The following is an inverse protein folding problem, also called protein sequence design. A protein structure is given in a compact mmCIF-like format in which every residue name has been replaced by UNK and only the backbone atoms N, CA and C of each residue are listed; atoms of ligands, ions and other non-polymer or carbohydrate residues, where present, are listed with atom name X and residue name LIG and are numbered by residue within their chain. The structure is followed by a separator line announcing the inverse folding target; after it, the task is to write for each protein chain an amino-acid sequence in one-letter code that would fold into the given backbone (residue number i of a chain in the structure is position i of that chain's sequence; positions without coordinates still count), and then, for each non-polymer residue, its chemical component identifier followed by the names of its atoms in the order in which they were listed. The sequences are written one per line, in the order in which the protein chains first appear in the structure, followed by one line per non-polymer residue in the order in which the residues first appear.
data_IF_300859117846
#
_entry.id   IF_300859117846
#
_cell.length_a   1.000
_cell.length_b   1.000
_cell.length_c   1.000
_cell.angle_alpha   90.00
_cell.angle_beta   90.00
_cell.angle_gamma   90.00
#
_symmetry.space_group_name_H-M   'P 1'
#
loop_
_entity.id
_entity.type
_entity.pdbx_description
1 polymer ?
#
# COMPACT_ATOMS: atom_id res chain seq x y z
N UNK A 1 -14.24 -12.94 10.26
CA UNK A 1 -13.52 -13.44 11.37
C UNK A 1 -13.09 -12.27 12.27
N UNK A 2 -13.88 -12.16 13.28
CA UNK A 2 -13.51 -10.74 14.17
C UNK A 2 -12.38 -11.09 14.93
N UNK A 3 -11.44 -10.16 14.98
CA UNK A 3 -10.37 -9.92 15.62
C UNK A 3 -10.40 -9.58 16.84
N UNK A 4 -10.12 -10.50 17.47
CA UNK A 4 -10.63 -10.61 19.28
C UNK A 4 -9.62 -9.09 20.08
N UNK A 5 -10.42 -8.31 20.24
CA UNK A 5 -9.98 -7.11 20.94
C UNK A 5 -9.23 -7.47 21.84
N UNK A 6 -7.93 -7.93 22.40
CA UNK A 6 -7.61 -8.20 24.22
C UNK A 6 -7.15 -7.04 25.08
N UNK A 7 -7.82 -7.10 25.94
CA UNK A 7 -7.73 -5.64 26.85
C UNK A 7 -6.10 -5.98 27.22
N UNK A 8 -5.32 -6.84 27.18
CA UNK A 8 -3.84 -6.90 27.89
C UNK A 8 -2.51 -6.97 26.41
N UNK A 9 -2.35 -5.36 26.33
CA UNK A 9 -1.28 -5.14 25.63
C UNK A 9 -0.61 -5.81 24.64
N UNK A 10 -0.94 -7.47 24.41
CA UNK A 10 -0.12 -8.18 23.56
C UNK A 10 -1.38 -9.41 22.43
N UNK A 11 -1.56 -8.41 21.82
CA UNK A 11 -2.11 -9.04 20.34
C UNK A 11 -1.08 -9.98 19.73
N UNK A 12 -1.33 -11.17 20.07
CA UNK A 12 -1.10 -12.57 19.01
C UNK A 12 -2.17 -12.55 17.96
N UNK A 13 -1.55 -11.98 16.77
CA UNK A 13 -2.19 -12.00 15.34
C UNK A 13 -1.86 -13.03 15.06
N UNK A 14 -2.86 -13.87 14.46
CA UNK A 14 -2.76 -15.24 13.24
C UNK A 14 -2.04 -14.70 11.79
N UNK A 15 -2.10 -15.56 11.63
CA UNK A 15 -1.45 -15.18 9.43
C UNK A 15 -2.45 -14.28 9.07
N UNK A 16 -2.64 -13.12 8.72
CA UNK A 16 -3.15 -11.75 8.26
C UNK A 16 -2.88 -11.59 7.17
N UNK A 17 -2.50 -12.54 6.14
CA UNK A 17 -2.73 -12.86 4.23
C UNK A 17 -1.03 -12.97 3.60
N UNK A 18 -0.05 -12.81 4.40
CA UNK A 18 1.03 -12.19 3.89
C UNK A 18 1.74 -13.89 3.61
N UNK A 19 2.17 -14.22 2.79
CA UNK A 19 2.99 -16.03 2.72
C UNK A 19 3.95 -16.19 3.25
N UNK A 20 4.91 -15.20 4.05
CA UNK A 20 5.98 -15.44 4.60
C UNK A 20 7.41 -15.36 4.15
N UNK A 21 8.50 -14.52 4.47
CA UNK A 21 9.77 -14.19 4.36
C UNK A 21 9.98 -15.08 2.80
N UNK A 22 10.19 -16.18 2.99
CA UNK A 22 10.90 -17.35 2.66
C UNK A 22 10.31 -17.71 1.03
N UNK A 23 8.89 -17.72 1.05
CA UNK A 23 8.46 -17.76 -0.22
C UNK A 23 8.34 -16.17 -1.11
N UNK A 24 8.55 -15.48 -0.38
CA UNK A 24 8.72 -13.73 -1.06
C UNK A 24 9.81 -13.47 -1.95
N UNK A 25 10.82 -14.13 -1.13
CA UNK A 25 12.07 -14.18 -1.78
C UNK A 25 12.26 -14.97 -2.71
N UNK A 26 11.76 -16.32 -2.90
CA UNK A 26 11.91 -16.97 -3.98
C UNK A 26 11.34 -16.40 -5.29
N UNK A 27 9.98 -15.95 -4.67
CA UNK A 27 8.92 -14.97 -5.69
C UNK A 27 9.80 -14.00 -6.18
N UNK A 28 10.72 -13.26 -5.98
CA UNK A 28 11.07 -12.09 -5.98
C UNK A 28 12.28 -12.54 -6.82
N UNK A 29 12.77 -13.34 -5.92
CA UNK A 29 13.72 -13.73 -7.62
C UNK A 29 13.91 -14.36 -8.82
N UNK A 30 12.85 -14.95 -8.63
CA UNK A 30 12.47 -15.47 -10.10
C UNK A 30 11.30 -14.48 -10.80
N UNK A 31 11.41 -13.05 -10.49
CA UNK A 31 11.01 -12.05 -10.86
C UNK A 31 11.78 -10.77 -11.54
N UNK A 32 13.21 -10.86 -10.24
CA UNK A 32 14.00 -10.38 -11.53
C UNK A 32 14.73 -10.94 -12.75
N UNK A 33 15.22 -12.34 -12.33
CA UNK A 33 15.71 -13.19 -12.93
C UNK A 33 14.87 -12.91 -14.45
N UNK A 34 13.43 -12.72 -14.31
CA UNK A 34 12.69 -12.72 -15.70
C UNK A 34 12.62 -11.47 -15.91
N UNK A 35 13.30 -10.37 -15.35
CA UNK A 35 13.15 -8.63 -15.77
C UNK A 35 12.32 -8.21 -15.30
N UNK A 36 11.28 -8.41 -14.71
CA UNK A 36 10.29 -8.23 -13.98
C UNK A 36 10.05 -7.27 -12.96
N UNK A 37 11.22 -7.18 -12.43
CA UNK A 37 11.70 -6.37 -11.39
C UNK A 37 13.30 -5.26 -11.35
N UNK A 38 12.81 -4.61 -10.95
CA UNK A 38 14.55 -3.71 -10.97
C UNK A 38 15.03 -3.86 -9.64
N UNK A 39 16.44 -3.86 -9.32
CA UNK A 39 17.15 -2.96 -8.14
C UNK A 39 16.63 -1.42 -8.21
N UNK A 40 16.67 -0.92 -6.57
CA UNK A 40 16.36 0.62 -6.44
C UNK A 40 17.11 1.11 -7.29
N UNK A 41 18.79 1.09 -7.40
CA UNK A 41 19.41 2.08 -8.18
C UNK A 41 19.12 1.61 -10.07
N UNK A 42 18.58 0.80 -10.43
CA UNK A 42 17.72 0.85 -11.74
C UNK A 42 16.52 1.99 -11.80
N UNK A 43 15.90 1.64 -10.93
CA UNK A 43 14.68 2.40 -10.60
C UNK A 43 15.02 3.70 -10.74
N UNK A 44 15.85 4.35 -9.62
CA UNK A 44 16.43 5.47 -9.66
C UNK A 44 16.47 5.94 -10.39
N UNK A 45 17.66 5.66 -11.40
CA UNK A 45 18.14 6.35 -12.70
C UNK A 45 17.38 6.22 -13.93
N UNK A 46 15.59 5.91 -13.44
CA UNK A 46 14.07 6.07 -15.04
C UNK A 46 13.27 7.15 -14.53
N UNK A 47 13.28 7.17 -12.82
CA UNK A 47 12.52 7.72 -12.44
C UNK A 47 12.95 9.63 -12.24
N UNK A 48 12.49 10.35 -12.51
CA UNK A 48 12.64 11.93 -12.26
C UNK A 48 12.87 12.37 -11.23
N UNK A 49 13.35 13.29 -10.51
CA UNK A 49 12.95 13.98 -9.43
C UNK A 49 12.13 15.00 -9.65
N UNK A 50 11.35 14.77 -8.63
CA UNK A 50 9.77 15.80 -8.27
C UNK A 50 9.91 17.08 -7.90
N UNK A 51 10.32 18.34 -8.52
CA UNK A 51 10.21 19.97 -7.83
C UNK A 51 8.70 19.69 -7.54
N UNK A 52 8.04 19.57 -5.82
CA UNK A 52 7.09 19.83 -5.45
C UNK A 52 6.59 21.19 -5.00
N UNK A 53 6.05 21.82 -5.75
CA UNK A 53 5.49 23.68 -5.29
C UNK A 53 4.82 22.62 -4.01
N UNK A 54 5.43 23.00 -2.37
CA UNK A 54 4.46 23.37 -0.79
C UNK A 54 2.90 23.73 -1.25
N UNK A 55 1.68 22.36 -1.54
CA UNK A 55 0.79 23.04 -1.68
C UNK A 55 0.12 22.54 -0.31
N UNK A 56 0.42 21.92 0.46
CA UNK A 56 0.41 21.12 1.78
C UNK A 56 0.53 21.59 3.12
N UNK A 57 0.20 21.69 4.25
CA UNK A 57 0.83 22.01 5.64
C UNK A 57 1.06 20.82 6.15
N UNK A 58 2.36 19.97 6.41
CA UNK A 58 2.48 18.96 6.88
C UNK A 58 2.39 19.24 8.22
N UNK A 59 2.05 18.25 9.23
CA UNK A 59 2.57 18.17 10.77
C UNK A 59 3.76 18.24 11.74
N UNK A 60 4.46 18.64 10.52
CA UNK A 60 6.37 17.61 10.67
C UNK A 60 7.13 19.20 10.15
N UNK A 61 8.48 18.84 10.50
CA UNK A 61 9.21 19.82 9.92
C UNK A 61 9.87 19.82 8.85
N UNK A 62 10.11 18.03 8.21
CA UNK A 62 10.67 18.05 7.15
C UNK A 62 9.89 16.69 6.18
N UNK A 63 10.27 16.11 5.12
CA UNK A 63 9.44 15.57 4.46
C UNK A 63 8.18 15.22 3.43
N UNK A 64 7.48 14.38 3.54
CA UNK A 64 6.54 14.06 2.77
C UNK A 64 5.46 13.06 2.85
N UNK A 65 3.61 13.50 2.91
CA UNK A 65 3.28 12.42 3.50
C UNK A 65 2.20 12.35 2.48
N UNK A 66 1.41 11.23 1.88
CA UNK A 66 0.63 11.27 0.92
C UNK A 66 -0.96 11.50 1.55
N UNK A 67 -1.31 11.19 2.53
CA UNK A 67 -2.74 11.24 2.97
C UNK A 67 -2.99 12.38 3.27
N UNK A 68 -2.88 13.63 2.94
CA UNK A 68 -3.40 14.83 2.90
C UNK A 68 -3.72 15.02 1.10
N UNK A 69 -3.21 14.43 0.41
CA UNK A 69 -3.30 14.60 -1.32
C UNK A 69 -4.25 13.41 -1.33
N UNK A 70 -4.00 12.48 -0.96
CA UNK A 70 -5.42 11.21 -0.85
C UNK A 70 -6.62 11.66 -0.98
N UNK A 71 -6.57 12.78 0.65
CA UNK A 71 -8.10 12.92 1.02
C UNK A 71 -8.70 13.85 0.18
N UNK A 72 -7.63 14.71 -0.49
CA UNK A 72 -8.04 15.83 -1.43
C UNK A 72 -8.64 14.98 -2.90
N UNK A 73 -8.36 14.15 -2.96
CA UNK A 73 -8.63 13.56 -4.46
C UNK A 73 -9.68 12.70 -4.55
N UNK A 74 -9.69 11.18 -3.19
CA UNK A 74 -10.38 10.18 -2.87
C UNK A 74 -11.15 10.22 -1.81
N UNK A 75 -11.29 11.58 -1.00
CA UNK A 75 -11.62 11.81 0.02
C UNK A 75 -11.34 11.52 1.46
N UNK A 76 -11.86 12.14 2.83
CA UNK A 76 -11.50 11.71 4.35
C UNK A 76 -11.23 10.21 4.50
N UNK A 77 -10.32 9.93 5.47
CA UNK A 77 -10.12 8.54 5.44
C UNK A 77 -10.23 7.16 4.49
N UNK A 78 -10.13 7.49 3.56
CA UNK A 78 -9.96 6.49 2.15
C UNK A 78 -9.02 6.09 2.32
N UNK A 79 -8.88 4.86 2.32
CA UNK A 79 -8.11 3.30 3.08
C UNK A 79 -7.86 3.08 4.57
N UNK A 80 -8.59 4.00 4.96
CA UNK A 80 -8.47 3.46 6.53
C UNK A 80 -9.34 2.58 7.48
N UNK A 81 -9.76 1.79 6.80
CA UNK A 81 -10.87 0.69 6.80
C UNK A 81 -10.11 -0.52 7.45
N UNK A 82 -11.27 -1.62 7.89
CA UNK A 82 -10.20 -2.77 8.76
C UNK A 82 -10.53 -4.23 7.42
N UNK A 83 -9.52 -4.92 7.13
CA UNK A 83 -9.77 -5.76 6.29
C UNK A 83 -10.30 -6.91 6.89
N UNK A 84 -11.22 -7.81 5.36
CA UNK A 84 -12.60 -8.84 5.91
C UNK A 84 -11.65 -9.63 6.25
N UNK A 85 -11.20 -9.99 5.85
CA UNK A 85 -10.12 -11.61 5.55
C UNK A 85 -8.34 -11.65 5.26
N UNK A 86 -7.68 -12.60 4.95
CA UNK A 86 -6.15 -12.43 4.68
C UNK A 86 -5.67 -11.74 3.66
N UNK A 87 -6.11 -10.78 3.49
CA UNK A 87 -5.87 -10.06 1.55
C UNK A 87 -5.19 -9.07 2.40
N UNK A 88 -4.49 -8.47 3.33
CA UNK A 88 -3.35 -7.53 3.24
C UNK A 88 -2.48 -7.15 2.19
N UNK A 89 -1.80 -8.05 2.08
CA UNK A 89 -0.71 -8.27 0.74
C UNK A 89 -1.59 -7.18 -0.58
N UNK A 90 -3.03 -7.80 -1.31
CA UNK A 90 -3.25 -6.67 -1.93
C UNK A 90 -4.40 -5.18 -1.46
N UNK A 91 -4.24 -5.26 -0.44
CA UNK A 91 -5.09 -4.32 0.65
C UNK A 91 -3.93 -2.91 0.47
N UNK A 92 -2.83 -3.74 0.89
CA UNK A 92 -1.28 -2.78 1.15
C UNK A 92 -1.66 -2.01 -0.11
N UNK A 93 -1.20 -2.92 -1.27
CA UNK A 93 -0.75 -2.74 -2.72
C UNK A 93 -1.77 -1.86 -3.56
N UNK A 94 -3.18 -1.96 -3.02
CA UNK A 94 -3.62 -1.14 -3.88
C UNK A 94 -4.06 0.22 -2.84
N UNK A 95 -3.85 -0.01 -1.58
CA UNK A 95 -3.71 1.38 -1.58
C UNK A 95 -2.36 2.64 -1.48
N UNK A 96 -1.21 1.78 -1.94
CA UNK A 96 0.16 2.23 -1.95
C UNK A 96 -0.39 3.19 -3.73
N UNK A 97 -1.09 2.37 -4.71
CA UNK A 97 -1.84 2.61 -5.68
C UNK A 97 -2.68 3.93 -6.18
N UNK A 98 -3.22 3.75 -4.53
CA UNK A 98 -4.01 4.70 -4.94
C UNK A 98 -3.37 6.25 -4.50
N UNK A 99 -2.58 6.06 -3.23
CA UNK A 99 -1.74 7.19 -3.17
C UNK A 99 -0.90 7.68 -4.16
N UNK A 100 -0.52 6.85 -5.03
CA UNK A 100 0.44 6.85 -6.24
C UNK A 100 -0.79 7.68 -7.52
N UNK A 101 -1.86 7.68 -7.75
CA UNK A 101 -2.39 8.24 -8.24
C UNK A 101 -2.81 9.26 -8.26
N UNK A 102 -3.43 9.39 -7.08
CA UNK A 102 -3.75 10.91 -6.47
C UNK A 102 -2.56 12.11 -6.58
N UNK A 103 -1.21 11.57 -6.34
CA UNK A 103 -0.41 12.07 -6.48
C UNK A 103 0.09 12.88 -8.00
N UNK A 104 0.01 11.67 -9.09
CA UNK A 104 -0.45 11.80 -10.65
C UNK A 104 -1.82 12.90 -11.09
N UNK A 105 -2.58 12.89 -10.41
CA UNK A 105 -3.58 13.82 -10.56
C UNK A 105 -3.76 15.34 -10.24
N UNK A 106 -2.93 15.44 -8.77
CA UNK A 106 -3.04 16.80 -8.00
C UNK A 106 -1.61 17.21 -8.20
N UNK A 107 -0.58 16.61 -8.08
CA UNK A 107 0.69 16.84 -7.76
C UNK A 107 1.37 17.36 -9.26
N UNK A 108 1.40 16.33 -10.23
CA UNK A 108 1.46 16.21 -11.59
C UNK A 108 1.18 17.02 -12.57
N UNK A 109 -0.43 16.76 -12.31
CA UNK A 109 -1.48 17.47 -13.21
C UNK A 109 -1.74 16.64 -14.30
N UNK A 110 -1.10 14.98 -14.49
CA UNK A 110 -1.76 14.52 -15.03
C UNK A 110 -3.43 14.70 -15.47
N UNK A 111 -3.38 14.11 -17.22
CA UNK A 111 -5.04 14.04 -17.63
C UNK A 111 -5.92 12.90 -17.75
N UNK A 112 -5.11 12.21 -16.48
CA UNK A 112 -5.92 10.81 -15.86
C UNK A 112 -7.08 11.64 -14.83
N UNK A 113 -8.02 10.14 -14.72
CA UNK A 113 -9.11 10.65 -13.75
C UNK A 113 -8.46 9.85 -12.49
N UNK A 114 -9.42 9.97 -11.48
CA UNK A 114 -9.16 9.01 -10.32
C UNK A 114 -10.13 7.71 -10.20
N UNK A 115 -9.77 6.69 -10.09
CA UNK A 115 -10.48 5.51 -10.18
C UNK A 115 -10.24 4.51 -8.85
N UNK A 116 -11.29 3.77 -7.83
CA UNK A 116 -11.04 3.30 -6.93
C UNK A 116 -10.91 1.85 -7.81
N UNK A 117 -9.48 0.97 -7.16
CA UNK A 117 -9.21 -0.18 -7.77
C UNK A 117 -9.96 -1.11 -6.70
N UNK A 118 -10.28 -2.17 -7.72
CA UNK A 118 -11.13 -3.37 -6.87
C UNK A 118 -10.39 -4.75 -6.08
N UNK A 119 -9.65 -4.04 -4.74
CA UNK A 119 -8.72 -5.40 -4.42
C UNK A 119 -8.82 -6.82 -4.56
N UNK A 120 -10.38 -7.76 -4.64
CA UNK A 120 -10.85 -8.61 -4.72
C UNK A 120 -10.15 -9.38 -6.33
N UNK A 121 -10.23 -8.56 -7.44
CA UNK A 121 -9.71 -8.36 -8.26
C UNK A 121 -7.54 -8.36 -8.56
N UNK A 122 -7.43 -7.56 -7.83
CA UNK A 122 -5.81 -7.52 -7.52
C UNK A 122 -5.43 -8.94 -6.88
N UNK A 123 -6.14 -9.24 -5.52
CA UNK A 123 -5.82 -10.80 -4.94
C UNK A 123 -5.86 -11.44 -5.63
N UNK A 124 -6.94 -12.15 -6.63
CA UNK A 124 -6.81 -13.31 -7.48
C UNK A 124 -5.90 -13.31 -8.05
N UNK A 125 -5.93 -12.05 -9.55
CA UNK A 125 -4.36 -11.78 -9.99
C UNK A 125 -3.40 -12.16 -9.78
N UNK A 126 -2.25 -11.92 -8.37
CA UNK A 126 -1.70 -11.81 -7.86
C UNK A 126 -1.20 -13.82 -7.52
N UNK A 127 -2.63 -13.94 -6.75
CA UNK A 127 -2.54 -15.32 -6.49
C UNK A 127 -2.64 -16.41 -7.33
N UNK A 128 -3.47 -16.09 -8.81
CA UNK A 128 -3.78 -16.99 -9.40
C UNK A 128 -3.37 -17.23 -11.12
N UNK A 129 -3.08 -15.78 -11.56
CA UNK A 129 -2.15 -15.83 -12.71
C UNK A 129 -0.62 -15.17 -12.19
N UNK A 130 -0.34 -15.09 -11.10
CA UNK A 130 1.07 -14.93 -10.90
C UNK A 130 1.81 -16.26 -10.62
N UNK A 131 1.36 -16.58 -8.57
CA UNK A 131 1.28 -17.84 -8.05
C UNK A 131 1.15 -18.53 -8.43
N UNK A 132 0.07 -19.00 -9.25
CA UNK A 132 -0.59 -20.34 -9.19
C UNK A 132 -1.02 -20.85 -8.37
N UNK A 133 -1.56 -20.16 -7.70
CA UNK A 133 -2.05 -20.20 -6.16
C UNK A 133 -3.50 -20.30 -6.35
N UNK A 134 -4.31 -21.65 -6.22
CA UNK A 134 -5.62 -21.50 -6.47
C UNK A 134 -6.91 -21.97 -5.24
N UNK A 135 -5.90 -22.27 -3.90
CA UNK A 135 -6.05 -22.77 -2.44
C UNK A 135 -7.45 -22.04 -1.68
N UNK A 136 -7.81 -22.54 -1.34
CA UNK A 136 -8.65 -22.05 -0.26
C UNK A 136 -8.34 -21.22 0.74
N UNK A 137 -6.89 -21.11 1.33
CA UNK A 137 -6.19 -20.66 2.61
C UNK A 137 -5.92 -19.07 1.76
N UNK A 138 -6.24 -17.84 2.74
CA UNK A 138 -5.84 -16.93 2.57
C UNK A 138 -4.42 -16.52 2.14
N UNK A 139 -4.10 -15.66 2.32
CA UNK A 139 -2.80 -14.78 1.77
C UNK A 139 -2.13 -15.06 0.39
N UNK A 140 -1.20 -13.79 0.32
CA UNK A 140 -0.43 -13.41 -0.91
C UNK A 140 1.35 -13.21 -0.69
N UNK A 141 2.16 -12.64 -1.96
CA UNK A 141 2.97 -12.61 -1.57
C UNK A 141 3.44 -11.13 -2.32
N UNK A 142 3.76 -10.01 -1.76
CA UNK A 142 4.01 -8.57 -2.13
C UNK A 142 4.47 -8.78 -3.95
N UNK A 143 5.65 -9.44 -4.26
CA UNK A 143 6.45 -9.49 -5.48
C UNK A 143 5.02 -10.57 -6.24
N UNK A 144 3.76 -10.93 -6.36
CA UNK A 144 3.18 -11.78 -6.77
C UNK A 144 2.36 -10.35 -7.45
N UNK A 145 1.87 -9.69 -6.20
CA UNK A 145 0.88 -8.06 -6.26
C UNK A 145 1.68 -6.95 -7.47
N UNK A 146 3.09 -6.68 -7.23
CA UNK A 146 3.60 -6.24 -8.12
C UNK A 146 3.53 -6.76 -9.52
N UNK A 147 3.73 -7.46 -9.75
CA UNK A 147 4.12 -8.80 -10.82
C UNK A 147 2.65 -8.97 -11.74
N UNK A 148 1.58 -8.77 -10.65
CA UNK A 148 -0.09 -8.57 -11.41
C UNK A 148 -0.22 -7.30 -11.72
N UNK A 149 -0.04 -6.08 -10.91
CA UNK A 149 -0.44 -5.03 -10.89
C UNK A 149 0.46 -4.72 -12.40
N UNK A 150 1.85 -4.65 -12.92
CA UNK A 150 2.25 -4.54 -13.83
C UNK A 150 1.56 -5.11 -15.12
N UNK A 151 1.23 -6.32 -15.14
CA UNK A 151 1.11 -7.24 -15.88
C UNK A 151 -0.46 -7.68 -16.55
N UNK A 152 -1.50 -7.53 -15.39
CA UNK A 152 -2.85 -7.48 -15.93
C UNK A 152 -3.30 -6.52 -15.19
N UNK A 153 -2.37 -5.17 -14.27
CA UNK A 153 -3.12 -3.91 -14.23
C UNK A 153 -4.32 -4.06 -13.06
N UNK A 154 -5.14 -2.88 -12.99
CA UNK A 154 -5.68 -2.55 -11.50
C UNK A 154 -7.42 -2.40 -12.35
N UNK A 155 -8.28 -3.25 -11.62
CA UNK A 155 -9.58 -3.11 -12.38
C UNK A 155 -10.26 -2.28 -11.70
N UNK A 156 -10.93 -1.48 -11.87
CA UNK A 156 -11.78 -0.59 -11.26
C UNK A 156 -13.38 -1.04 -11.29
N UNK A 157 -13.63 -0.64 -9.55
CA UNK A 157 -14.35 -1.06 -9.21
C UNK A 157 -15.98 -0.32 -9.94
N UNK A 158 -16.47 0.35 -11.05
CA UNK A 158 -17.09 1.11 -11.05
C UNK A 158 -17.89 -0.47 -12.74
N UNK A 159 -16.64 -0.65 -13.38
CA UNK A 159 -16.03 -1.90 -13.76
C UNK A 159 -16.52 -3.07 -13.35
N UNK A 160 -16.46 -3.47 -12.09
CA UNK A 160 -16.70 -4.43 -11.37
C UNK A 160 -18.38 -4.74 -10.64
N UNK A 161 -18.96 -3.19 -11.23
CA UNK A 161 -20.25 -2.83 -10.81
C UNK A 161 -20.23 -2.95 -9.35
N UNK A 162 -19.58 -2.68 -8.61
CA UNK A 162 -19.60 -2.54 -7.31
C UNK A 162 -19.61 -0.84 -7.07
N UNK A 163 -20.45 -0.41 -6.66
CA UNK A 163 -20.73 0.49 -6.48
C UNK A 163 -19.78 1.48 -5.57
N UNK A 164 -19.12 2.41 -5.02
CA UNK A 164 -18.12 3.07 -4.33
C UNK A 164 -19.16 4.02 -3.37
N UNK A 165 -19.64 3.71 -2.18
CA UNK A 165 -20.40 4.46 -1.90
C UNK A 165 -19.44 4.58 -0.45
N UNK A 166 -18.43 3.96 0.45
CA UNK A 166 -17.86 3.96 1.39
C UNK A 166 -16.09 3.63 0.91
N UNK A 167 -15.34 3.47 1.73
CA UNK A 167 -13.80 3.05 1.02
C UNK A 167 -13.61 1.39 1.05
N UNK A 168 -14.53 1.25 2.45
CA UNK A 168 -14.94 -0.54 2.46
C UNK A 168 -15.35 -1.21 1.35
N UNK A 169 -16.23 -0.16 0.45
CA UNK A 169 -16.41 -1.08 -0.77
C UNK A 169 -15.44 -1.82 -1.75
N UNK A 170 -14.55 -0.98 -2.06
CA UNK A 170 -13.29 -1.74 -2.51
C UNK A 170 -12.22 -2.80 -2.35
N UNK A 171 -12.73 -3.01 -0.97
CA UNK A 171 -12.17 -4.06 -0.64
C UNK A 171 -13.62 -5.86 -0.41
N UNK A 172 -14.69 -5.42 -1.20
CA UNK A 172 -15.38 -6.52 -1.13
C UNK A 172 -16.12 -7.45 0.13
N UNK A 173 -16.52 -8.08 0.18
CA UNK A 173 -17.14 -8.95 1.29
C UNK A 173 -16.11 -10.19 1.20
N UNK A 174 -16.21 -11.06 2.41
CA UNK A 174 -14.99 -12.44 2.55
C UNK A 174 -15.52 -13.48 1.19
N UNK A 175 -17.03 -13.27 0.68
CA UNK A 175 -17.34 -14.18 -0.20
C UNK A 175 -16.77 -14.45 -1.09
N UNK A 176 -17.02 -13.04 -1.90
CA UNK A 176 -16.19 -11.93 -2.63
C UNK A 176 -14.52 -12.06 -2.94
N UNK A 177 -13.73 -12.09 -1.46
CA UNK A 177 -12.62 -12.25 -1.63
C UNK A 177 -12.05 -13.45 -2.07
N UNK A 178 -12.78 -14.28 -1.16
CA UNK A 178 -12.55 -15.97 -1.53
C UNK A 178 -12.67 -16.62 -2.53
N UNK A 179 -14.22 -15.74 -3.78
CA UNK A 179 -14.45 -16.51 -4.46
C UNK A 179 -13.08 -16.08 -6.07
N UNK A 180 -12.81 -14.46 -5.99
CA UNK A 180 -12.39 -13.94 -6.66
C UNK A 180 -10.26 -14.68 -6.89
N UNK A 181 -10.32 -14.67 -5.41
CA UNK A 181 -8.66 -15.07 -5.06
C UNK A 181 -8.34 -16.33 -5.48
N UNK A 182 -9.61 -17.51 -5.64
CA UNK A 182 -8.89 -18.87 -6.91
C UNK A 182 -9.76 -19.50 -7.75
N UNK A 183 -10.54 -18.50 -8.38
CA UNK A 183 -11.27 -18.40 -9.81
C UNK A 183 -10.76 -18.10 -11.09
N UNK A 184 -10.07 -18.48 -11.54
CA UNK A 184 -9.79 -17.82 -13.10
C UNK A 184 -10.33 -17.72 -13.91
N UNK A 185 -11.72 -18.14 -14.17
CA UNK A 185 -12.64 -17.75 -15.23
C UNK A 185 -13.10 -16.26 -15.07
N UNK A 186 -13.44 -15.87 -13.15
CA UNK A 186 -14.16 -15.03 -12.97
C UNK A 186 -12.96 -13.85 -13.28
N UNK A 187 -11.81 -13.99 -12.90
CA UNK A 187 -10.89 -12.91 -13.33
C UNK A 187 -10.12 -12.81 -14.52
N UNK A 188 -10.57 -13.91 -15.61
CA UNK A 188 -10.44 -13.99 -17.40
C UNK A 188 -11.42 -12.97 -17.89
N UNK A 189 -12.85 -12.68 -17.28
CA UNK A 189 -13.90 -11.81 -17.64
C UNK A 189 -13.37 -10.48 -17.46
N UNK A 190 -12.56 -9.97 -16.24
CA UNK A 190 -12.71 -8.62 -16.31
C UNK A 190 -10.97 -8.03 -16.66
N UNK A 191 -10.29 -9.23 -17.14
CA UNK A 191 -9.18 -8.96 -17.49
C UNK A 191 -8.95 -7.88 -18.58
N UNK A 192 -9.67 -8.09 -19.39
CA UNK A 192 -9.23 -6.82 -20.53
C UNK A 192 -9.95 -5.68 -20.56
N UNK A 193 -10.66 -5.56 -19.15
CA UNK A 193 -10.76 -4.28 -18.65
C UNK A 193 -9.30 -3.62 -17.67
N UNK A 194 -9.05 -4.71 -16.76
CA UNK A 194 -8.08 -3.94 -15.82
C UNK A 194 -6.74 -3.95 -16.88
N UNK A 195 -6.52 -4.47 -17.81
CA UNK A 195 -4.99 -4.63 -18.67
C UNK A 195 -4.25 -3.22 -19.28
N UNK A 196 -5.68 -2.73 -19.69
CA UNK A 196 -5.13 -1.20 -19.73
C UNK A 196 -4.45 -0.23 -18.54
N UNK A 197 -4.89 -0.20 -17.16
CA UNK A 197 -4.60 -0.06 -16.04
C UNK A 197 -3.73 -0.11 -15.25
N UNK A 198 -2.34 -0.43 -15.98
CA UNK A 198 -0.96 -1.12 -15.42
C UNK A 198 -0.33 -0.10 -14.35
N UNK A 199 0.40 -0.72 -13.50
CA UNK A 199 1.22 -0.10 -12.65
C UNK A 199 2.66 0.19 -13.32
N UNK A 200 3.61 1.02 -13.15
CA UNK A 200 5.28 1.28 -13.50
C UNK A 200 6.11 -0.13 -13.37
N UNK A 201 7.60 0.08 -13.93
CA UNK A 201 8.20 -0.94 -13.11
C UNK A 201 8.69 -0.21 -11.49
N UNK A 202 8.18 -1.73 -10.47
CA UNK A 202 8.94 -1.66 -9.16
C UNK A 202 9.99 -1.81 -8.57
N UNK A 203 10.43 -1.54 -7.94
CA UNK A 203 11.98 -1.54 -7.03
C UNK A 203 12.29 -2.26 -5.45
N UNK A 204 13.05 -3.08 -5.38
CA UNK A 204 13.43 -3.43 -3.53
C UNK A 204 13.43 -2.40 -3.03
N UNK A 205 13.68 -1.94 -2.04
CA UNK A 205 14.44 -1.16 -0.81
C UNK A 205 14.52 -2.07 0.41
N UNK A 206 15.70 -1.64 0.36
CA UNK A 206 16.74 -2.24 1.38
C UNK A 206 17.52 -1.48 2.39
N UNK A 207 17.16 0.19 2.58
CA UNK A 207 17.47 0.86 3.62
C UNK A 207 16.57 1.98 3.80
N UNK A 208 16.62 2.85 4.66
CA UNK A 208 15.86 4.23 5.32
C UNK A 208 16.22 5.28 3.64
N UNK A 209 17.27 5.44 4.06
CA UNK A 209 18.23 6.51 2.75
C UNK A 209 17.22 6.38 1.62
N UNK A 210 17.53 5.08 0.80
CA UNK A 210 16.53 4.66 -0.21
C UNK A 210 14.64 5.14 0.03
N UNK A 211 14.24 4.31 1.18
CA UNK A 211 12.91 4.60 1.16
C UNK A 211 12.62 6.48 1.43
N UNK A 212 13.74 7.15 1.79
CA UNK A 212 13.68 8.61 1.83
C UNK A 212 13.57 9.25 0.38
N UNK A 213 14.45 8.71 -0.58
CA UNK A 213 14.23 8.84 -1.78
C UNK A 213 13.08 8.75 -2.34
N UNK A 214 12.69 7.64 -2.19
CA UNK A 214 11.45 6.69 -2.81
C UNK A 214 10.32 7.90 -2.51
N UNK A 215 9.81 8.68 -0.90
CA UNK A 215 8.75 8.77 -0.71
C UNK A 215 8.88 10.43 -0.70
N UNK A 216 10.30 10.89 -0.46
CA UNK A 216 10.48 12.40 -0.40
C UNK A 216 10.77 12.60 -1.92
N UNK A 217 11.62 12.33 -2.22
CA UNK A 217 12.04 12.90 -3.58
C UNK A 217 11.14 12.18 -4.64
N UNK A 218 11.06 11.21 -4.68
CA UNK A 218 9.99 10.95 -6.41
C UNK A 218 8.67 10.90 -5.90
N UNK A 219 8.55 10.77 -4.57
CA UNK A 219 6.94 10.84 -4.34
C UNK A 219 6.59 9.44 -4.49
N UNK A 220 6.99 8.64 -4.45
CA UNK A 220 6.83 7.25 -5.19
C UNK A 220 5.76 6.24 -3.57
N UNK A 221 5.09 5.75 -3.48
CA UNK A 221 4.36 5.16 -2.70
C UNK A 221 5.08 3.68 -2.36
N UNK A 222 5.41 3.26 -1.23
CA UNK A 222 6.47 2.03 -0.78
C UNK A 222 4.97 0.77 0.30
N UNK A 223 5.15 -0.42 -0.50
CA UNK A 223 4.47 -0.93 0.63
C UNK A 223 5.69 -1.73 1.45
N UNK A 224 5.23 -2.62 2.99
CA UNK A 224 6.69 -3.51 3.28
C UNK A 224 5.49 -4.54 4.03
N UNK A 225 5.79 -5.42 4.00
CA UNK A 225 5.49 -7.07 4.61
C UNK A 225 6.94 -7.82 5.48
N UNK A 226 6.45 -8.05 6.51
CA UNK A 226 7.34 -8.33 7.74
C UNK A 226 6.77 -9.62 8.37
N UNK A 227 7.20 -10.39 9.29
CA UNK A 227 6.25 -11.21 10.34
C UNK A 227 6.67 -9.98 11.93
N UNK A 228 7.15 -9.05 11.41
CA UNK A 228 7.56 -7.81 12.57
C UNK A 228 6.34 -7.32 13.23
N UNK A 229 6.03 -7.90 14.23
CA UNK A 229 4.85 -6.97 15.27
C UNK A 229 5.30 -5.57 15.69
N UNK A 230 4.58 -4.45 16.27
CA UNK A 230 4.73 -3.27 16.81
C UNK A 230 3.74 -2.83 17.97
N UNK A 231 4.08 -2.27 19.12
CA UNK A 231 3.78 -2.04 19.79
C UNK A 231 3.88 -0.51 20.19
N UNK A 232 2.30 0.24 21.13
CA UNK A 232 3.17 1.56 21.17
C UNK A 232 3.32 1.83 22.41
N UNK A 233 4.78 3.11 22.49
CA UNK A 233 5.42 3.20 23.37
C UNK A 233 5.12 4.29 24.59
N UNK A 234 3.76 4.88 24.03
CA UNK A 234 3.07 6.06 24.62
C UNK A 234 3.53 7.45 23.52
N UNK A 235 3.02 8.22 23.96
CA UNK A 235 3.74 9.63 23.61
C UNK A 235 4.91 9.98 24.18
N UNK A 236 5.85 10.18 22.67
CA UNK A 236 7.27 10.94 23.18
C UNK A 236 6.77 12.60 22.97
N UNK A 237 7.04 12.84 24.65
CA UNK A 237 7.21 14.22 24.62
C UNK A 237 8.13 15.20 24.18
N UNK A 238 9.15 15.03 23.97
CA UNK A 238 10.35 15.42 23.05
C UNK A 238 9.56 15.49 21.54
N UNK A 239 8.83 14.65 20.95
CA UNK A 239 8.87 14.88 19.27
C UNK A 239 7.24 15.53 19.39
N UNK A 240 6.16 14.88 20.61
CA UNK A 240 4.90 15.29 20.68
C UNK A 240 3.79 14.47 19.84
N UNK A 241 4.57 13.45 19.30
CA UNK A 241 3.67 12.00 18.63
C UNK A 241 3.65 10.85 19.52
N UNK A 242 3.23 9.90 19.14
CA UNK A 242 3.02 8.25 19.58
C UNK A 242 4.00 7.75 18.63
N UNK A 243 4.92 6.76 19.16
CA UNK A 243 5.91 5.94 18.91
C UNK A 243 5.76 4.96 19.02
N UNK A 244 6.33 3.78 18.01
CA UNK A 244 6.24 2.47 18.17
C UNK A 244 7.34 1.68 17.99
N UNK A 245 7.67 0.72 19.02
CA UNK A 245 8.58 -0.31 18.87
C UNK A 245 8.41 -1.43 18.34
N UNK A 246 9.26 -2.07 17.82
CA UNK A 246 8.93 -3.73 17.60
C UNK A 246 8.53 -4.81 18.80
N UNK A 247 7.09 -5.24 18.91
CA UNK A 247 6.77 -6.12 19.39
C UNK A 247 5.93 -7.05 19.17
N UNK A 248 5.87 -8.70 19.42
CA UNK A 248 5.14 -9.16 18.67
C UNK A 248 5.44 -9.97 17.16
N UNK A 249 4.20 -10.87 16.73
CA UNK A 249 4.50 -11.09 15.42
C UNK A 249 3.51 -11.19 14.54
N UNK A 250 3.61 -10.20 13.48
CA UNK A 250 2.31 -10.10 12.50
C UNK A 250 3.01 -10.47 10.97
N UNK A 251 2.33 -11.71 10.42
CA UNK A 251 2.59 -12.18 9.01
C UNK A 251 1.41 -10.92 8.23
N UNK A 252 2.28 -9.54 7.95
CA UNK A 252 1.41 -8.83 7.31
C UNK A 252 1.87 -7.84 6.24
N UNK A 253 1.58 -7.62 5.17
CA UNK A 253 1.72 -6.59 4.58
C UNK A 253 0.79 -4.97 4.84
N UNK A 254 1.71 -3.74 4.60
CA UNK A 254 1.58 -2.75 5.29
C UNK A 254 1.67 -1.74 3.93
N UNK A 255 1.72 -0.14 4.24
CA UNK A 255 2.00 0.95 3.15
C UNK A 255 2.72 2.17 4.23
N UNK A 256 4.03 2.53 3.23
CA UNK A 256 4.51 3.67 3.62
C UNK A 256 3.35 4.76 3.54
N UNK A 257 3.15 5.84 4.43
CA UNK A 257 2.07 6.65 3.92
C UNK A 257 3.12 8.28 4.28
N UNK A 258 3.49 8.32 5.18
CA UNK A 258 5.00 9.36 4.99
C UNK A 258 6.09 8.76 5.57
N UNK A 259 7.24 9.98 5.34
CA UNK A 259 8.63 9.91 5.77
C UNK A 259 8.80 10.59 5.91
N UNK A 260 9.24 11.25 7.29
CA UNK A 260 9.35 13.16 7.83
C UNK A 260 10.14 13.07 9.21
N UNK A 261 10.65 14.27 9.12
CA UNK A 261 10.95 14.89 10.35
C UNK A 261 10.61 15.34 11.63
N UNK A 262 10.84 15.32 12.73
CA UNK A 262 10.59 16.36 13.63
C UNK A 262 11.51 16.50 14.38
N UNK A 263 12.07 18.03 14.67
CA UNK A 263 13.28 18.53 15.49
C UNK A 263 14.68 17.43 14.97
N UNK A 264 14.59 17.38 13.57
CA UNK A 264 16.00 16.58 13.07
C UNK A 264 15.88 14.92 13.40
N UNK A 265 14.49 14.57 13.85
CA UNK A 265 14.58 13.03 14.32
C UNK A 265 13.78 12.65 12.94
N UNK A 266 14.54 11.71 12.14
CA UNK A 266 13.50 11.44 10.67
C UNK A 266 13.13 10.16 11.56
N UNK A 267 11.39 9.62 11.05
CA UNK A 267 10.12 9.23 11.42
C UNK A 267 9.54 8.21 10.30
N UNK A 268 8.87 7.24 10.07
CA UNK A 268 8.67 6.41 8.77
C UNK A 268 6.59 6.13 9.65
N UNK A 269 5.30 6.77 8.69
CA UNK A 269 4.32 6.41 9.23
C UNK A 269 4.17 5.60 8.50
N UNK A 270 3.65 4.35 9.10
CA UNK A 270 3.05 3.32 8.26
C UNK A 270 1.56 3.23 8.52
N UNK A 271 0.85 3.27 7.40
CA UNK A 271 -0.54 2.58 7.26
C UNK A 271 -1.13 0.93 7.35
N UNK A 272 -1.82 0.95 8.31
CA UNK A 272 -2.40 -0.39 8.58
C UNK A 272 -3.74 -0.51 8.04
N UNK A 273 -4.09 -1.98 8.03
CA UNK A 273 -5.51 -1.85 7.43
C UNK A 273 -6.58 -2.43 8.26
N UNK A 274 -6.33 -2.39 9.73
CA UNK A 274 -6.85 -2.58 10.74
C UNK A 274 -8.12 -1.66 11.43
N UNK A 275 -8.79 -0.71 10.93
CA UNK A 275 -9.38 0.11 11.34
C UNK A 275 -8.64 0.87 11.58
N UNK A 276 -10.23 2.37 11.90
CA UNK A 276 -9.50 3.86 12.50
C UNK A 276 -8.78 3.51 13.64
N UNK A 277 -8.96 2.37 14.78
CA UNK A 277 -8.69 2.53 16.35
C UNK A 277 -7.74 1.32 16.52
N UNK A 278 -7.42 0.43 15.19
CA UNK A 278 -6.21 0.05 15.26
C UNK A 278 -4.52 -0.25 16.22
N UNK A 279 -4.69 1.55 16.33
CA UNK A 279 -3.97 2.26 16.67
C UNK A 279 -3.88 3.21 17.42
N UNK A 280 -2.80 4.10 18.26
CA UNK A 280 -3.49 5.39 18.91
C UNK A 280 -2.92 6.46 17.86
N UNK A 281 -3.78 7.41 18.14
CA UNK A 281 -3.85 8.90 17.06
C UNK A 281 -2.45 9.12 17.18
N UNK A 282 -1.53 9.31 16.30
CA UNK A 282 -0.20 9.39 16.27
C UNK A 282 0.07 10.88 17.22
N UNK A 283 -0.94 12.11 16.34
CA UNK A 283 -0.90 13.46 17.03
C UNK A 283 -1.98 14.17 16.02
N UNK A 284 -2.03 15.79 16.20
CA UNK A 284 -3.12 16.30 15.47
C UNK A 284 -2.52 16.27 14.20
N UNK A 285 -3.41 16.33 13.29
CA UNK A 285 -2.90 16.47 11.90
C UNK A 285 -2.55 14.89 10.97
N UNK A 286 -1.95 14.03 11.84
CA UNK A 286 -2.11 12.59 11.02
C UNK A 286 -2.86 12.37 11.22
N UNK A 287 -3.12 11.34 9.80
CA UNK A 287 -3.96 10.36 9.25
C UNK A 287 -4.58 9.23 10.56
N UNK A 288 -5.96 8.53 10.58
CA UNK A 288 -6.09 7.62 11.52
C UNK A 288 -5.41 6.30 10.87
N UNK A 289 -5.50 5.37 11.82
CA UNK A 289 -5.23 3.79 11.46
C UNK A 289 -4.18 3.12 11.10
N UNK A 290 -2.76 3.50 11.39
CA UNK A 290 -1.82 3.89 11.27
C UNK A 290 -0.90 3.84 12.76
N UNK A 291 0.36 3.41 12.60
CA UNK A 291 1.24 4.13 13.70
C UNK A 291 2.18 4.35 12.70
N UNK A 292 3.89 4.72 13.31
CA UNK A 292 4.99 5.70 13.46
C UNK A 292 5.87 4.92 14.17
N UNK A 293 7.22 4.48 13.43
CA UNK A 293 8.65 3.87 14.28
C UNK A 293 9.31 5.16 13.35
N UNK A 294 10.90 5.37 14.49
CA UNK A 294 12.03 5.86 14.14
C UNK A 294 12.71 5.58 12.53
N UNK A 295 13.46 5.79 11.78
CA UNK A 295 14.45 5.73 10.94
C UNK A 295 15.16 4.68 11.59
N UNK A 296 15.49 4.78 12.59
CA UNK A 296 16.91 3.68 12.94
C UNK A 296 15.59 2.24 13.04
N UNK A 297 14.49 2.10 13.61
CA UNK A 297 13.91 1.27 13.90
C UNK A 297 13.23 0.11 12.13
N UNK A 298 13.15 1.50 11.28
CA UNK A 298 12.50 1.22 10.14
C UNK A 298 14.59 0.50 9.42
N UNK A 299 15.47 0.90 9.36
CA UNK A 299 16.44 0.43 9.17
C UNK A 299 17.07 -0.77 9.52
N UNK A 300 16.72 -1.18 10.61
CA UNK A 300 16.84 -2.83 11.28
C UNK A 300 15.55 -3.70 10.92
N UNK A 301 14.00 -2.63 10.24
CA UNK A 301 13.13 -3.60 10.07
C UNK A 301 13.39 -4.07 8.62
N UNK A 302 13.63 -3.24 8.22
CA UNK A 302 14.24 -3.61 6.58
C UNK A 302 14.35 -4.50 6.07
N UNK A 303 15.65 -4.81 6.66
CA UNK A 303 16.67 -6.29 6.64
C UNK A 303 16.39 -7.60 6.56
N UNK A 304 14.76 -7.48 7.29
CA UNK A 304 14.37 -8.51 7.78
C UNK A 304 12.28 -8.80 7.07
N UNK A 305 12.19 -7.72 6.56
CA UNK A 305 10.71 -7.74 5.33
C UNK A 305 11.09 -7.45 3.97
N UNK A 306 10.02 -7.72 3.32
CA UNK A 306 10.01 -7.34 2.03
C UNK A 306 9.61 -6.00 2.08
N UNK A 307 9.97 -5.17 0.89
CA UNK A 307 9.73 -3.61 0.90
C UNK A 307 9.88 -3.22 -0.07
N UNK A 308 9.10 -2.82 -1.17
CA UNK A 308 8.78 -2.41 -2.66
C UNK A 308 8.20 -1.16 -2.96
N UNK A 309 9.13 -0.44 -3.83
CA UNK A 309 8.20 0.89 -4.36
C UNK A 309 7.36 0.67 -5.37
N UNK A 310 6.17 1.59 -5.80
CA UNK A 310 5.03 1.35 -6.52
C UNK A 310 5.38 2.56 -7.49
N UNK A 311 5.81 2.01 -9.18
CA UNK A 311 5.79 3.01 -10.38
C UNK A 311 4.67 3.50 -10.26
N UNK A 312 5.07 4.56 -11.68
CA UNK A 312 4.04 5.42 -11.91
C UNK A 312 2.75 4.43 -12.60
N UNK A 313 1.37 4.76 -12.44
CA UNK A 313 0.17 4.35 -13.11
C UNK A 313 0.28 4.67 -14.47
N UNK A 314 -0.37 3.68 -15.30
CA UNK A 314 -1.11 3.79 -16.67
C UNK A 314 -2.54 4.25 -16.18
N UNK A 315 -3.24 5.75 -16.33
CA UNK A 315 -4.22 5.67 -15.21
C UNK A 315 -5.58 5.89 -16.35
N UNK A 316 -6.70 6.05 -16.11
CA UNK A 316 -7.87 6.45 -17.10
C UNK A 316 -7.48 7.86 -17.82
N UNK A 317 -7.65 8.45 -18.90
CA UNK A 317 -7.83 9.42 -19.78
C UNK A 317 -9.06 10.21 -19.44
N UNK A 318 -9.41 11.13 -18.81
CA UNK A 318 -10.37 11.79 -18.51
C UNK A 318 -10.76 12.33 -19.90
N UNK A 319 -11.95 11.44 -20.36
CA UNK A 319 -12.53 12.05 -21.87
C UNK A 319 -13.69 13.32 -20.95
N UNK A 320 -13.62 14.49 -20.96
CA UNK A 320 -14.37 15.29 -20.87
C UNK A 320 -15.94 14.89 -21.68
N UNK A 321 -17.21 14.60 -20.51
CA UNK A 321 -18.35 14.10 -21.26
C UNK A 321 -19.35 15.78 -21.72
N UNK A 322 -18.78 16.55 -22.95
CA UNK A 322 -19.03 17.41 -23.30
C UNK A 322 -20.67 17.42 -23.53
N UNK A 323 -21.85 16.40 -22.76
CA UNK A 323 -22.83 16.48 -22.85
C UNK A 323 -23.95 17.36 -21.90
N UNK A 324 -23.06 18.37 -21.79
CA UNK A 324 -24.04 19.45 -21.00
C UNK A 324 -23.55 21.07 -21.91
N UNK A 325 -23.80 20.90 -23.11
CA UNK A 325 -24.36 22.21 -24.01
C UNK A 325 -25.48 22.06 -24.27
#
# INVERSE_FOLDING_TARGET
MKIPKTHSGQQTFGNFGWLGREKERQARDILFNAGLMLTFKQWQDIEDDIDFVEVFNFPFDEGFAFWPITSKVAGDGFGEDEQSVGNCVPYGSVLANIDRMCIELLVFGEAESFFAPFIPYSYGAGRVYIGGDTSTSDGSLGSWQIAADMKYGLLPCDIANVPIRHTNDIQGSADTNHKWMRTRSVLDQFQPYAKPLTVGEGASIESFDELKIAVCDKKEPVTIASDWGFVSTGLDSKYGIVVHKPGGSWSHQMHVRAVFAIKGQWFVYIGNQWGFDAHPKVAEGFALGGFVITAETFDRWVKEAECFVRGALNGRVFKPNFSFL
#
